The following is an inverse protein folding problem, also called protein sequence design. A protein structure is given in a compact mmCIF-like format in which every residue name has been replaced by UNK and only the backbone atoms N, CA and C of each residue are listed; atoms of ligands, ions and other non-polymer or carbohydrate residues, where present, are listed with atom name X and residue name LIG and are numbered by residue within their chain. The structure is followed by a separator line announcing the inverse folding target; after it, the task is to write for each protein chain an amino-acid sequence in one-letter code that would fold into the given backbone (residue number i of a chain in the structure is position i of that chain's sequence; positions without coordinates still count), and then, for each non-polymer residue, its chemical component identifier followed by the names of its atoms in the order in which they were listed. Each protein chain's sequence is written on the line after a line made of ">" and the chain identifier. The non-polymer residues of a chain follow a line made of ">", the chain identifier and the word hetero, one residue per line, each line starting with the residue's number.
data_IF_433772917606
#
_entry.id   IF_433772917606
#
_cell.length_a   1.000
_cell.length_b   1.000
_cell.length_c   1.000
_cell.angle_alpha   90.00
_cell.angle_beta   90.00
_cell.angle_gamma   90.00
#
_symmetry.space_group_name_H-M   'P 1'
#
loop_
_entity.id
_entity.type
_entity.pdbx_description
1 polymer ?
#
# COMPACT_ATOMS: atom_id res chain seq x y z
N UNK A 1 36.56 19.35 82.14
CA UNK A 1 35.84 18.08 81.05
C UNK A 1 34.66 19.32 80.86
N UNK A 2 34.46 19.41 79.45
CA UNK A 2 33.44 18.96 79.00
C UNK A 2 32.25 20.27 78.93
N UNK A 3 31.74 21.29 77.53
CA UNK A 3 31.86 20.88 76.07
C UNK A 3 31.20 22.45 76.51
N UNK A 4 31.58 23.08 74.98
CA UNK A 4 31.51 24.09 74.13
C UNK A 4 29.97 23.70 73.39
N UNK A 5 29.24 24.55 73.28
CA UNK A 5 27.99 23.99 72.57
C UNK A 5 27.22 25.94 71.73
N UNK A 6 27.73 25.78 70.23
CA UNK A 6 26.96 27.15 70.13
C UNK A 6 25.49 27.29 69.80
N UNK A 7 24.92 28.42 69.89
CA UNK A 7 22.95 28.56 69.27
C UNK A 7 23.72 28.60 67.81
N UNK A 8 22.63 27.48 67.34
CA UNK A 8 22.17 27.40 66.01
C UNK A 8 21.04 27.59 65.71
N UNK A 9 20.67 28.74 65.09
CA UNK A 9 18.50 29.47 64.61
C UNK A 9 18.91 28.49 63.46
N UNK A 10 17.94 27.41 63.39
CA UNK A 10 17.87 27.08 61.84
C UNK A 10 16.56 27.56 61.11
N UNK A 11 16.74 28.64 60.22
CA UNK A 11 15.39 29.01 59.46
C UNK A 11 15.31 27.66 58.44
N UNK A 12 14.19 27.76 58.41
CA UNK A 12 13.44 26.63 57.64
C UNK A 12 13.19 27.53 56.78
N UNK A 13 13.60 27.27 55.37
CA UNK A 13 13.25 27.56 53.97
C UNK A 13 12.96 26.61 53.54
N UNK A 14 11.39 26.63 53.43
CA UNK A 14 10.36 26.23 52.63
C UNK A 14 10.60 26.32 51.16
N UNK A 15 11.31 25.64 50.21
CA UNK A 15 11.02 26.26 49.13
C UNK A 15 9.71 25.10 48.68
N UNK A 16 8.59 25.48 48.17
CA UNK A 16 7.66 25.48 47.31
C UNK A 16 7.79 25.18 45.80
N UNK A 17 8.14 23.91 45.34
CA UNK A 17 8.94 24.07 44.39
C UNK A 17 7.29 23.49 43.58
N UNK A 18 7.09 24.64 43.09
CA UNK A 18 5.51 24.19 42.19
C UNK A 18 5.93 23.16 41.21
N UNK A 19 5.78 22.19 41.18
CA UNK A 19 6.02 20.65 40.17
C UNK A 19 4.77 21.17 39.57
N UNK A 20 4.81 22.50 38.34
CA UNK A 20 3.41 22.40 37.12
C UNK A 20 3.83 21.25 36.74
N UNK A 21 2.78 19.84 36.61
CA UNK A 21 2.28 19.21 35.47
C UNK A 21 3.11 19.70 34.40
N UNK A 22 4.46 19.22 34.26
CA UNK A 22 5.04 19.16 32.69
C UNK A 22 4.23 17.55 32.06
N UNK A 23 3.72 18.46 31.07
CA UNK A 23 2.90 17.89 30.26
C UNK A 23 4.75 17.45 29.12
N UNK A 24 5.48 16.62 29.65
CA UNK A 24 5.94 15.87 29.01
C UNK A 24 5.03 14.85 27.98
N UNK A 25 5.04 15.45 26.87
CA UNK A 25 4.76 14.61 25.90
C UNK A 25 5.45 13.28 25.61
N UNK A 26 4.38 12.42 26.29
CA UNK A 26 4.39 11.13 26.70
C UNK A 26 5.36 10.83 25.15
N UNK A 27 6.50 10.16 25.24
CA UNK A 27 7.37 9.28 24.08
C UNK A 27 6.28 8.71 23.95
N UNK A 28 5.42 8.97 22.25
CA UNK A 28 4.89 8.12 21.26
C UNK A 28 6.28 7.39 20.82
N UNK A 29 5.67 6.07 20.94
CA UNK A 29 5.92 4.80 20.02
C UNK A 29 6.27 5.35 18.95
N UNK A 30 7.38 5.62 18.60
CA UNK A 30 7.78 5.78 16.70
C UNK A 30 7.23 4.43 15.96
N UNK A 31 6.98 4.32 15.42
CA UNK A 31 5.72 2.93 14.29
C UNK A 31 6.76 2.37 13.33
N UNK A 32 8.32 3.14 13.39
CA UNK A 32 8.99 2.38 12.78
C UNK A 32 10.09 1.62 13.61
N UNK A 33 9.86 1.83 14.86
CA UNK A 33 10.80 0.88 15.67
C UNK A 33 9.78 -0.43 16.04
N UNK A 34 8.65 -0.71 16.00
CA UNK A 34 7.17 -1.57 15.78
C UNK A 34 7.21 -2.84 15.18
N UNK A 35 7.69 -4.04 15.33
CA UNK A 35 8.03 -5.12 14.89
C UNK A 35 7.14 -5.13 14.04
N UNK A 36 6.86 -6.02 12.76
CA UNK A 36 5.53 -6.25 11.67
C UNK A 36 5.24 -7.52 12.12
N UNK A 37 3.99 -7.66 11.84
CA UNK A 37 3.57 -9.06 12.80
C UNK A 37 3.60 -10.32 11.83
N UNK A 38 4.48 -9.79 9.94
CA UNK A 38 4.79 -10.97 9.53
C UNK A 38 3.71 -11.90 8.74
N UNK A 39 2.77 -12.18 9.32
CA UNK A 39 0.95 -12.81 8.62
C UNK A 39 0.35 -11.81 8.85
N UNK A 40 -0.94 -12.09 7.57
CA UNK A 40 -2.09 -11.18 7.84
C UNK A 40 -3.06 -11.69 8.83
N UNK A 41 -3.82 -11.37 9.25
CA UNK A 41 -5.45 -11.80 9.70
C UNK A 41 -5.96 -12.52 8.60
N UNK A 42 -7.04 -13.67 9.54
CA UNK A 42 -7.79 -14.39 8.41
C UNK A 42 -7.58 -15.07 7.10
N UNK A 43 -6.17 -15.80 7.33
CA UNK A 43 -5.56 -16.49 6.49
C UNK A 43 -6.08 -18.17 6.82
N UNK A 44 -6.75 -18.67 5.55
CA UNK A 44 -7.35 -19.81 4.93
C UNK A 44 -8.35 -20.42 6.80
N UNK A 45 -9.45 -19.27 6.56
CA UNK A 45 -10.47 -19.52 7.87
C UNK A 45 -10.84 -20.94 7.40
N UNK A 46 -11.22 -22.02 8.58
CA UNK A 46 -11.95 -23.13 8.47
C UNK A 46 -13.57 -23.15 8.80
N UNK A 47 -14.26 -22.19 8.70
CA UNK A 47 -15.88 -22.08 8.96
C UNK A 47 -15.19 -21.86 10.55
N UNK A 48 -15.17 -22.05 11.71
CA UNK A 48 -15.19 -22.69 13.01
C UNK A 48 -14.69 -21.23 13.93
N UNK A 49 -13.79 -20.37 12.85
CA UNK A 49 -13.51 -19.44 14.00
C UNK A 49 -11.83 -19.11 13.95
N UNK A 50 -11.10 -20.38 13.69
CA UNK A 50 -9.86 -20.44 13.22
C UNK A 50 -9.55 -20.47 11.90
N UNK A 51 -8.02 -19.90 12.32
CA UNK A 51 -7.22 -19.60 10.85
C UNK A 51 -5.82 -20.15 11.02
N UNK A 52 -5.38 -19.69 9.77
CA UNK A 52 -3.58 -20.31 9.53
C UNK A 52 -2.69 -19.22 10.15
N UNK A 53 -2.09 -19.75 11.41
CA UNK A 53 -0.73 -18.99 11.99
C UNK A 53 0.52 -19.34 11.70
N UNK A 54 1.49 -18.44 11.94
CA UNK A 54 2.75 -19.01 11.76
C UNK A 54 3.01 -20.57 12.08
N UNK A 55 3.41 -21.22 10.97
CA UNK A 55 4.03 -22.80 10.84
C UNK A 55 4.83 -23.31 12.20
N UNK A 56 4.69 -24.63 12.66
CA UNK A 56 5.34 -24.96 13.72
C UNK A 56 6.11 -25.19 12.97
N UNK A 57 7.49 -25.65 13.49
CA UNK A 57 9.13 -27.04 12.98
C UNK A 57 8.82 -27.64 12.11
N UNK A 58 7.48 -28.22 11.70
CA UNK A 58 7.25 -29.44 10.93
C UNK A 58 6.20 -29.13 9.70
N UNK A 59 5.96 -27.43 9.61
CA UNK A 59 5.58 -26.96 8.52
C UNK A 59 4.52 -26.67 8.71
N UNK A 60 3.63 -27.45 9.40
CA UNK A 60 2.20 -27.19 10.43
C UNK A 60 1.81 -26.34 10.39
N UNK A 61 0.87 -25.11 9.81
CA UNK A 61 0.42 -23.92 10.55
C UNK A 61 -0.58 -24.21 11.55
N UNK A 62 -0.12 -23.34 12.52
CA UNK A 62 -0.70 -23.13 14.24
C UNK A 62 -1.79 -22.86 14.27
N UNK A 63 -3.37 -23.02 14.19
CA UNK A 63 -4.22 -22.99 14.44
C UNK A 63 -4.47 -21.62 15.23
N UNK A 64 -5.06 -20.48 15.11
CA UNK A 64 -4.94 -19.18 15.73
C UNK A 64 -6.37 -18.50 15.64
N UNK A 65 -6.74 -17.23 16.08
CA UNK A 65 -8.26 -16.61 15.72
C UNK A 65 -8.14 -16.24 15.00
N UNK A 66 -9.38 -15.85 13.90
CA UNK A 66 -9.18 -15.25 12.71
C UNK A 66 -9.28 -13.57 13.08
N UNK A 67 -9.46 -13.08 14.17
CA UNK A 67 -8.99 -12.26 14.48
C UNK A 67 -7.60 -11.23 14.85
N UNK A 68 -6.81 -12.27 14.52
CA UNK A 68 -5.52 -12.59 15.02
C UNK A 68 -4.61 -12.13 13.47
N UNK A 69 -3.64 -11.17 13.14
CA UNK A 69 -3.10 -10.47 14.22
C UNK A 69 -4.29 -9.46 14.14
N UNK A 70 -4.23 -8.34 15.32
CA UNK A 70 -5.01 -7.10 14.92
C UNK A 70 -4.79 -6.32 14.06
N UNK A 71 -5.75 -5.36 13.55
CA UNK A 71 -5.29 -4.10 13.03
C UNK A 71 -4.36 -3.19 13.26
N UNK A 72 -2.81 -2.52 12.90
CA UNK A 72 -1.83 -2.04 13.14
C UNK A 72 -2.13 -0.88 13.94
N UNK A 73 -2.71 -0.13 13.52
CA UNK A 73 -3.26 0.97 14.15
C UNK A 73 -3.69 0.81 15.52
N UNK A 74 -4.42 0.21 15.64
CA UNK A 74 -5.26 -0.03 16.68
C UNK A 74 -3.77 -0.65 17.56
N UNK A 75 -3.66 -1.45 17.60
CA UNK A 75 -1.99 -2.67 18.18
C UNK A 75 -1.12 -1.15 18.47
N UNK A 76 -0.76 -0.38 17.66
CA UNK A 76 0.35 0.87 17.87
C UNK A 76 -0.28 1.63 19.40
N UNK A 77 -1.85 1.84 18.90
CA UNK A 77 -2.46 2.96 20.00
C UNK A 77 -2.03 1.76 20.86
N UNK A 78 -2.70 0.84 21.11
CA UNK A 78 -2.25 -0.18 22.67
C UNK A 78 -1.36 -0.21 23.17
N UNK A 79 -0.63 -0.64 22.33
CA UNK A 79 1.65 -0.39 22.66
C UNK A 79 1.67 1.17 23.14
N UNK A 80 1.00 2.21 22.35
CA UNK A 80 2.10 3.63 22.77
C UNK A 80 1.10 3.61 24.38
N UNK A 81 -0.17 2.81 24.73
CA UNK A 81 -1.11 3.09 26.12
C UNK A 81 0.28 2.27 27.22
N UNK A 82 1.00 1.13 26.76
CA UNK A 82 1.50 0.30 27.30
C UNK A 82 3.04 1.28 28.03
N UNK A 83 3.09 1.39 27.02
CA UNK A 83 4.47 2.14 26.95
C UNK A 83 4.53 3.64 28.17
N UNK A 84 3.15 4.88 27.74
CA UNK A 84 3.08 5.56 28.37
C UNK A 84 2.76 5.47 29.96
N UNK A 85 2.29 3.80 30.22
CA UNK A 85 2.56 3.77 31.94
C UNK A 85 3.24 2.84 32.09
N UNK A 86 4.46 2.29 31.22
CA UNK A 86 5.49 1.31 31.71
C UNK A 86 4.75 -0.42 31.77
N UNK A 87 3.48 -0.39 31.23
CA UNK A 87 3.18 -1.88 31.85
C UNK A 87 2.14 -1.86 30.79
N UNK A 88 1.35 -3.74 30.63
CA UNK A 88 0.28 -3.67 30.33
C UNK A 88 -1.02 -3.25 30.67
N UNK A 89 -1.48 -2.18 30.25
CA UNK A 89 -2.39 -1.53 30.63
C UNK A 89 -3.71 -2.76 30.96
N UNK A 90 -4.11 -3.47 30.53
CA UNK A 90 -4.77 -4.78 30.50
C UNK A 90 -4.27 -6.20 31.28
N UNK A 91 -3.19 -6.05 31.95
CA UNK A 91 -2.61 -6.50 32.59
C UNK A 91 -1.44 -6.54 33.62
N UNK A 92 -1.72 -5.00 34.70
CA UNK A 92 -0.55 -4.50 35.38
C UNK A 92 0.69 -5.18 35.96
N UNK A 93 0.32 -6.16 35.89
CA UNK A 93 1.47 -7.21 36.46
C UNK A 93 2.79 -7.50 35.80
N UNK A 94 2.67 -6.97 34.37
CA UNK A 94 3.72 -6.89 33.40
C UNK A 94 4.39 -5.75 33.19
N UNK A 95 5.58 -5.50 33.24
CA UNK A 95 6.22 -4.28 33.13
C UNK A 95 6.64 -4.63 31.57
N UNK A 96 6.84 -2.83 31.01
CA UNK A 96 7.03 -2.89 29.54
C UNK A 96 8.09 -2.06 29.22
N UNK A 97 9.26 -2.23 28.63
CA UNK A 97 10.17 -0.89 28.24
C UNK A 97 9.99 -1.01 26.72
N UNK A 98 10.30 0.21 25.87
CA UNK A 98 10.44 0.22 24.46
C UNK A 98 11.50 1.29 24.41
N UNK A 99 12.90 0.80 24.54
CA UNK A 99 13.94 1.42 24.37
C UNK A 99 14.32 1.87 22.83
N UNK A 100 14.69 2.81 22.54
CA UNK A 100 14.93 3.57 20.95
C UNK A 100 16.29 3.09 20.26
N UNK A 101 17.07 2.65 21.46
CA UNK A 101 18.64 2.49 20.34
C UNK A 101 18.60 1.02 19.30
N UNK A 102 19.70 1.35 18.68
CA UNK A 102 19.47 -0.12 17.62
C UNK A 102 20.07 -1.30 18.60
N UNK A 103 20.60 -1.67 19.84
CA UNK A 103 21.58 -2.50 20.32
C UNK A 103 20.54 -4.01 21.01
N UNK A 104 21.15 -4.96 20.35
CA UNK A 104 20.10 -5.97 20.23
C UNK A 104 19.59 -6.64 21.24
N UNK A 105 19.95 -6.13 22.68
CA UNK A 105 18.72 -6.09 23.93
C UNK A 105 17.86 -5.22 23.72
N UNK A 106 17.89 -3.99 22.99
CA UNK A 106 16.99 -2.82 22.79
C UNK A 106 15.58 -3.42 21.48
N UNK A 107 16.18 -3.90 20.91
CA UNK A 107 15.37 -4.58 19.48
C UNK A 107 14.80 -5.98 19.97
N UNK A 108 15.10 -6.83 21.13
CA UNK A 108 14.32 -7.95 21.60
C UNK A 108 13.63 -7.32 22.40
N UNK A 109 14.06 -6.33 23.18
CA UNK A 109 13.04 -5.55 24.60
C UNK A 109 12.11 -5.04 23.47
N UNK A 110 12.15 -4.69 22.61
CA UNK A 110 10.82 -4.17 21.83
C UNK A 110 9.67 -5.28 21.08
N UNK A 111 10.28 -6.22 20.51
CA UNK A 111 9.80 -7.13 20.26
C UNK A 111 9.28 -8.03 21.27
N UNK A 112 9.84 -8.11 22.54
CA UNK A 112 8.90 -8.48 23.68
C UNK A 112 7.94 -7.91 24.09
N UNK A 113 8.17 -6.26 24.41
CA UNK A 113 6.93 -5.52 24.50
C UNK A 113 5.66 -5.37 23.29
N UNK A 114 6.23 -5.83 21.62
CA UNK A 114 5.16 -6.00 21.16
C UNK A 114 4.42 -7.15 21.30
N UNK A 115 5.07 -8.04 22.13
CA UNK A 115 4.61 -9.63 22.15
C UNK A 115 3.33 -9.41 23.39
N UNK A 116 4.07 -9.06 24.52
CA UNK A 116 3.41 -8.88 25.76
C UNK A 116 1.91 -7.90 25.33
N UNK A 117 2.35 -7.11 24.62
CA UNK A 117 0.72 -5.88 23.90
C UNK A 117 -0.06 -6.77 23.26
N UNK A 118 0.34 -7.71 22.46
CA UNK A 118 -0.52 -8.38 21.54
C UNK A 118 -1.25 -9.43 22.39
N UNK A 119 -0.70 -10.09 23.50
CA UNK A 119 -1.12 -11.26 24.10
C UNK A 119 -2.24 -10.98 25.04
N UNK A 120 -2.08 -9.36 25.31
CA UNK A 120 -3.13 -9.15 26.54
C UNK A 120 -4.21 -7.51 26.20
N UNK A 121 -4.38 -7.82 24.67
CA UNK A 121 -5.24 -7.00 24.34
C UNK A 121 -6.28 -6.36 24.87
N UNK A 122 -7.11 -7.92 25.77
CA UNK A 122 -8.40 -8.01 26.10
C UNK A 122 -8.34 -8.01 27.53
N UNK A 123 -7.33 -8.03 28.08
CA UNK A 123 -7.45 -9.14 29.53
C UNK A 123 -5.73 -9.53 29.53
N UNK A 124 -5.38 -9.85 30.91
CA UNK A 124 -4.25 -10.93 31.14
C UNK A 124 -4.60 -12.06 30.48
N UNK A 125 -3.50 -12.42 29.52
CA UNK A 125 -3.10 -13.21 28.45
C UNK A 125 -4.59 -13.33 27.49
N UNK A 126 -5.70 -12.82 27.56
CA UNK A 126 -6.58 -12.68 26.40
C UNK A 126 -6.32 -11.44 25.13
N UNK A 127 -6.00 -12.22 24.13
CA UNK A 127 -5.27 -11.24 23.02
C UNK A 127 -4.69 -12.27 22.13
N UNK A 128 -3.99 -12.03 21.28
CA UNK A 128 -3.70 -12.63 19.99
C UNK A 128 -2.12 -13.72 20.56
N UNK A 129 -2.25 -15.17 20.11
CA UNK A 129 -1.30 -15.44 20.45
C UNK A 129 -0.17 -15.17 19.85
N UNK A 130 1.35 -15.89 20.50
CA UNK A 130 2.58 -15.60 19.71
C UNK A 130 2.74 -15.58 18.11
N UNK A 131 2.05 -16.97 17.92
CA UNK A 131 1.66 -17.92 16.11
C UNK A 131 0.80 -16.93 15.36
N UNK A 132 0.34 -15.38 16.36
CA UNK A 132 -0.27 -14.93 15.23
C UNK A 132 0.65 -13.82 14.33
N UNK A 133 1.65 -13.78 14.61
CA UNK A 133 2.89 -12.81 14.69
C UNK A 133 4.05 -13.74 14.10
N UNK A 134 5.12 -12.89 13.66
CA UNK A 134 6.83 -14.06 12.85
C UNK A 134 7.55 -13.34 14.02
N UNK A 135 6.61 -12.83 15.53
CA UNK A 135 7.91 -12.45 16.10
C UNK A 135 8.75 -13.21 16.66
N UNK A 136 8.68 -14.58 17.21
CA UNK A 136 9.61 -15.72 17.63
C UNK A 136 11.16 -15.30 16.47
N UNK A 137 10.33 -15.79 15.36
CA UNK A 137 11.74 -16.11 14.39
C UNK A 137 12.34 -14.87 14.13
N UNK A 138 11.72 -13.70 14.09
CA UNK A 138 12.60 -12.04 13.93
C UNK A 138 13.30 -12.17 15.74
N UNK A 139 13.01 -12.68 16.84
CA UNK A 139 14.09 -12.94 18.25
C UNK A 139 15.12 -13.41 17.65
N UNK A 140 14.69 -14.72 17.66
CA UNK A 140 15.55 -15.56 16.67
C UNK A 140 16.24 -15.17 15.90
N UNK A 141 16.18 -14.85 14.93
CA UNK A 141 17.24 -13.91 14.36
C UNK A 141 18.26 -12.86 14.65
N UNK A 142 17.32 -12.03 15.70
CA UNK A 142 18.27 -11.03 16.03
C UNK A 142 19.34 -11.47 17.19
N UNK A 143 18.76 -12.23 17.93
CA UNK A 143 19.63 -13.83 18.63
C UNK A 143 20.63 -14.29 17.84
N UNK A 144 20.65 -14.57 16.89
CA UNK A 144 21.39 -15.11 15.99
C UNK A 144 23.17 -13.88 15.25
N UNK A 145 22.69 -12.76 15.40
CA UNK A 145 23.32 -12.01 15.14
C UNK A 145 23.34 -11.50 13.47
N UNK A 146 22.09 -12.02 13.11
CA UNK A 146 21.55 -11.37 11.95
C UNK A 146 20.83 -10.40 12.23
N UNK A 147 21.69 -9.04 11.61
CA UNK A 147 20.69 -7.73 12.02
C UNK A 147 19.07 -8.22 11.85
N UNK A 148 18.36 -8.02 12.27
CA UNK A 148 16.84 -7.60 12.21
C UNK A 148 16.68 -6.98 11.14
N UNK A 149 15.94 -7.09 9.81
CA UNK A 149 15.43 -6.54 8.61
C UNK A 149 15.88 -5.04 9.02
N UNK A 150 16.65 -4.03 8.61
CA UNK A 150 16.64 -2.74 9.13
C UNK A 150 14.60 -2.33 8.53
N UNK A 151 14.49 -1.81 10.30
CA UNK A 151 13.10 -0.95 9.79
C UNK A 151 13.76 0.00 8.68
N UNK A 152 13.09 -0.01 7.57
CA UNK A 152 13.13 1.02 6.50
C UNK A 152 13.41 2.40 6.88
N UNK A 153 15.05 3.04 6.72
CA UNK A 153 15.36 4.20 7.35
C UNK A 153 14.22 4.72 7.80
N UNK A 154 13.75 5.61 8.61
CA UNK A 154 12.91 6.89 8.82
C UNK A 154 13.30 7.53 8.05
N UNK A 155 12.71 8.28 6.80
CA UNK A 155 12.84 8.97 5.60
C UNK A 155 13.41 10.10 6.35
N UNK A 156 14.84 10.69 6.17
CA UNK A 156 15.35 11.73 7.03
C UNK A 156 15.06 13.11 7.31
N UNK A 157 14.15 13.55 8.19
CA UNK A 157 13.25 14.21 8.69
C UNK A 157 13.33 15.41 7.85
N UNK A 158 12.12 15.54 6.56
CA UNK A 158 12.35 16.59 5.69
C UNK A 158 13.11 17.41 6.37
N UNK A 159 13.90 18.13 5.16
CA UNK A 159 14.21 19.77 5.00
C UNK A 159 12.73 20.43 5.62
N UNK A 160 12.56 21.23 7.19
CA UNK A 160 11.94 21.77 7.36
C UNK A 160 11.28 22.30 6.48
N UNK A 161 9.84 21.88 6.02
CA UNK A 161 8.91 21.82 4.75
C UNK A 161 9.11 23.66 4.33
N UNK A 162 9.69 24.19 3.24
CA UNK A 162 9.79 25.55 2.65
C UNK A 162 8.29 25.51 2.47
N UNK A 163 7.72 26.19 3.11
CA UNK A 163 6.14 26.99 3.38
C UNK A 163 5.25 26.15 2.19
N UNK A 164 4.43 25.52 2.62
CA UNK A 164 3.57 24.77 1.09
C UNK A 164 3.65 25.52 0.33
N UNK A 165 3.76 25.42 -0.86
CA UNK A 165 3.58 25.79 -1.91
C UNK A 165 1.91 25.47 -2.50
N UNK A 166 1.48 26.42 -2.40
CA UNK A 166 0.00 26.07 -2.38
C UNK A 166 -0.38 25.05 -3.27
N UNK A 167 -1.48 23.91 -2.74
CA UNK A 167 -1.82 23.06 -3.84
C UNK A 167 -1.73 21.35 -3.49
N UNK A 168 -1.48 21.01 -2.46
CA UNK A 168 -0.78 19.87 -2.09
C UNK A 168 -2.03 19.11 -1.94
N UNK A 169 -2.91 17.67 -2.75
CA UNK A 169 -3.73 17.19 -2.75
C UNK A 169 -2.91 15.86 -2.05
N UNK A 170 -3.83 15.15 -1.24
CA UNK A 170 -4.03 13.97 -0.69
C UNK A 170 -4.51 13.39 -1.64
N UNK A 171 -3.17 12.06 -2.31
CA UNK A 171 -3.75 11.04 -3.27
C UNK A 171 -5.34 9.90 -2.63
N UNK A 172 -5.05 9.78 -1.26
CA UNK A 172 -5.98 8.71 -0.35
C UNK A 172 -7.16 9.30 -0.31
N UNK A 173 -7.08 11.01 -0.68
CA UNK A 173 -8.16 11.76 -0.17
C UNK A 173 -9.26 12.16 -1.89
N UNK A 174 -8.44 11.50 -2.88
CA UNK A 174 -8.97 11.59 -4.16
C UNK A 174 -10.11 10.37 -4.69
N UNK A 175 -11.27 10.68 -5.13
CA UNK A 175 -11.93 10.24 -5.55
C UNK A 175 -11.85 8.89 -6.52
N UNK A 176 -12.31 7.44 -6.03
CA UNK A 176 -12.02 6.66 -7.15
C UNK A 176 -13.09 6.72 -8.24
N UNK A 177 -12.70 6.33 -9.77
CA UNK A 177 -13.74 6.72 -10.69
C UNK A 177 -14.92 5.72 -10.90
N UNK A 178 -14.70 4.68 -10.27
CA UNK A 178 -15.48 3.37 -10.00
C UNK A 178 -15.86 3.02 -11.62
N UNK A 179 -14.82 3.01 -12.78
CA UNK A 179 -15.27 2.67 -14.06
C UNK A 179 -13.68 2.34 -14.82
N UNK A 180 -13.49 1.44 -15.31
CA UNK A 180 -12.22 1.66 -16.03
C UNK A 180 -12.23 1.82 -17.28
N UNK A 181 -11.47 2.67 -17.81
CA UNK A 181 -11.17 3.20 -19.51
C UNK A 181 -11.31 1.85 -20.45
N UNK A 182 -11.74 2.13 -21.70
CA UNK A 182 -11.97 0.91 -22.63
C UNK A 182 -12.80 -0.29 -22.71
N UNK A 183 -13.84 0.27 -21.19
CA UNK A 183 -15.09 -1.06 -21.21
C UNK A 183 -15.71 -0.70 -22.69
N UNK A 184 -16.12 -1.98 -23.13
CA UNK A 184 -16.99 -2.04 -24.48
C UNK A 184 -16.77 -1.71 -25.90
N UNK A 185 -15.51 -1.59 -26.12
CA UNK A 185 -15.46 -0.37 -27.49
C UNK A 185 -16.45 -0.88 -28.44
N UNK A 186 -16.99 0.19 -29.19
CA UNK A 186 -17.59 0.33 -30.11
C UNK A 186 -17.27 0.03 -31.77
N UNK A 187 -15.77 0.69 -31.66
CA UNK A 187 -15.02 0.49 -32.79
C UNK A 187 -15.28 1.94 -33.40
N UNK A 188 -15.71 2.92 -32.72
CA UNK A 188 -15.90 4.25 -33.13
C UNK A 188 -15.32 5.23 -32.43
N UNK A 189 -14.55 4.82 -31.43
CA UNK A 189 -13.86 5.63 -30.31
C UNK A 189 -14.67 5.60 -29.23
N UNK A 190 -15.87 5.23 -28.64
CA UNK A 190 -16.94 5.53 -27.95
C UNK A 190 -16.97 4.10 -26.85
N UNK A 191 -16.52 4.46 -25.50
CA UNK A 191 -16.91 3.09 -24.79
C UNK A 191 -17.95 3.37 -23.57
N UNK A 192 -18.23 2.26 -22.89
CA UNK A 192 -19.76 1.93 -22.17
C UNK A 192 -19.03 2.93 -21.00
N UNK A 193 -19.43 3.64 -20.48
CA UNK A 193 -19.76 4.86 -19.38
C UNK A 193 -20.45 3.86 -18.60
N UNK A 194 -20.87 5.26 -17.25
CA UNK A 194 -22.02 4.78 -15.78
C UNK A 194 -23.34 4.79 -16.68
N UNK A 195 -24.08 3.48 -16.94
CA UNK A 195 -25.31 3.60 -17.19
C UNK A 195 -26.27 4.66 -16.56
N UNK A 196 -27.49 5.19 -17.23
CA UNK A 196 -28.48 6.31 -17.17
C UNK A 196 -29.30 5.08 -15.91
N UNK A 197 -30.22 6.18 -15.86
CA UNK A 197 -31.64 5.39 -14.56
C UNK A 197 -32.40 4.41 -15.31
N UNK A 198 -32.14 4.65 -16.62
CA UNK A 198 -32.48 3.23 -17.62
C UNK A 198 -31.79 1.89 -17.73
N UNK A 199 -30.79 1.94 -17.03
CA UNK A 199 -29.46 0.78 -17.14
C UNK A 199 -28.85 0.72 -18.52
N UNK A 200 -28.87 1.96 -19.30
CA UNK A 200 -28.26 1.68 -20.47
C UNK A 200 -27.07 2.48 -20.52
N UNK A 201 -26.07 2.12 -20.68
CA UNK A 201 -24.57 2.43 -20.81
C UNK A 201 -24.58 3.92 -21.62
N UNK A 202 -23.71 4.85 -20.44
CA UNK A 202 -23.61 6.25 -21.62
C UNK A 202 -22.53 6.50 -22.31
N UNK A 203 -22.51 6.17 -23.93
CA UNK A 203 -21.52 6.27 -24.37
C UNK A 203 -20.39 7.43 -23.99
N UNK A 204 -19.32 7.18 -23.94
CA UNK A 204 -17.83 7.47 -23.39
C UNK A 204 -17.00 7.85 -24.34
N UNK A 205 -15.94 8.52 -24.52
CA UNK A 205 -14.89 8.04 -25.27
C UNK A 205 -13.84 6.89 -24.28
N UNK A 206 -13.10 6.39 -25.05
CA UNK A 206 -12.72 5.20 -24.77
C UNK A 206 -11.42 5.59 -23.88
N UNK A 207 -10.64 6.81 -24.02
CA UNK A 207 -9.32 7.50 -23.26
C UNK A 207 -9.68 7.75 -22.22
N UNK A 208 -11.62 7.83 -21.52
CA UNK A 208 -12.37 8.15 -20.39
C UNK A 208 -12.51 6.64 -19.38
N UNK A 209 -11.81 7.00 -18.09
CA UNK A 209 -11.46 7.81 -17.64
C UNK A 209 -10.10 7.96 -17.86
N UNK A 210 -9.23 8.79 -17.54
CA UNK A 210 -7.77 9.65 -17.66
C UNK A 210 -7.11 8.10 -16.96
N UNK A 211 -5.83 7.89 -17.18
CA UNK A 211 -4.86 7.52 -16.08
C UNK A 211 -5.05 7.85 -14.84
N UNK A 212 -4.89 7.48 -13.28
CA UNK A 212 -5.29 7.58 -11.78
C UNK A 212 -4.27 8.92 -11.72
N UNK A 213 -2.59 8.24 -12.22
CA UNK A 213 -1.56 9.33 -11.40
C UNK A 213 -1.34 10.63 -12.46
N UNK A 214 -1.93 10.37 -13.62
CA UNK A 214 -2.04 12.01 -14.71
C UNK A 214 -2.86 13.00 -14.17
N UNK A 215 -4.72 11.63 -13.93
CA UNK A 215 -5.18 13.06 -13.02
C UNK A 215 -4.79 13.44 -11.61
N UNK A 216 -4.08 12.94 -11.30
CA UNK A 216 -3.85 13.27 -9.72
C UNK A 216 -2.93 14.57 -9.89
N UNK A 217 -2.00 14.76 -10.93
CA UNK A 217 -1.04 15.40 -11.21
C UNK A 217 -1.95 16.70 -12.29
N UNK A 218 -3.03 16.63 -12.54
CA UNK A 218 -3.76 17.60 -13.01
C UNK A 218 -4.82 18.12 -12.07
N UNK A 219 -5.47 17.46 -11.08
CA UNK A 219 -5.94 17.98 -10.06
C UNK A 219 -5.27 18.87 -9.33
N UNK A 220 -3.60 18.18 -9.39
CA UNK A 220 -2.95 19.09 -8.17
C UNK A 220 -2.92 20.42 -8.61
N UNK A 221 -2.52 20.40 -9.87
CA UNK A 221 -2.28 21.86 -10.78
C UNK A 221 -3.41 22.45 -10.84
N UNK A 222 -4.38 22.37 -10.39
CA UNK A 222 -5.92 23.03 -10.41
C UNK A 222 -6.02 23.38 -8.73
N UNK A 223 -5.92 22.65 -8.04
CA UNK A 223 -6.13 23.13 -6.85
C UNK A 223 -4.62 24.39 -6.23
N UNK A 224 -3.31 23.96 -7.20
CA UNK A 224 -2.24 24.91 -6.70
C UNK A 224 -2.61 26.05 -7.30
N UNK A 225 -3.14 26.24 -7.83
CA UNK A 225 -3.87 27.14 -8.92
C UNK A 225 -5.42 28.03 -8.43
N UNK A 226 -5.72 27.45 -7.29
CA UNK A 226 -7.14 27.85 -6.94
C UNK A 226 -8.42 27.78 -7.80
N UNK A 227 -7.80 27.38 -9.10
CA UNK A 227 -8.80 27.40 -10.43
C UNK A 227 -8.41 26.01 -11.28
N UNK A 228 -9.31 25.86 -12.22
CA UNK A 228 -9.24 24.97 -12.90
C UNK A 228 -8.15 25.50 -14.08
N UNK A 229 -7.02 24.83 -14.27
CA UNK A 229 -5.63 25.59 -15.26
C UNK A 229 -6.47 25.70 -16.53
N UNK A 230 -6.78 24.41 -17.30
CA UNK A 230 -7.35 24.66 -18.54
C UNK A 230 -8.53 25.45 -18.69
N UNK A 231 -9.57 26.24 -17.66
CA UNK A 231 -10.37 27.12 -17.41
C UNK A 231 -10.71 27.55 -16.14
N UNK A 232 -9.66 29.12 -16.33
CA UNK A 232 -9.63 30.07 -14.92
C UNK A 232 -10.87 30.39 -14.36
N UNK A 233 -11.93 30.06 -15.14
CA UNK A 233 -13.08 30.88 -14.57
C UNK A 233 -13.61 29.99 -13.73
N UNK A 234 -13.45 28.88 -13.09
CA UNK A 234 -14.00 27.78 -12.13
C UNK A 234 -13.11 27.40 -11.43
N UNK A 235 -13.05 28.29 -9.81
CA UNK A 235 -12.62 27.68 -8.90
C UNK A 235 -12.46 26.55 -8.38
N UNK A 236 -11.34 26.09 -7.91
CA UNK A 236 -11.46 24.72 -7.30
C UNK A 236 -10.74 24.94 -6.08
N UNK A 237 -11.41 23.96 -5.11
CA UNK A 237 -10.63 23.92 -3.47
C UNK A 237 -10.85 22.37 -3.18
N UNK A 238 -9.88 22.41 -2.70
CA UNK A 238 -9.34 20.76 -2.04
C UNK A 238 -9.32 20.20 -0.43
N UNK A 239 -10.49 20.73 0.15
CA UNK A 239 -10.00 20.73 1.63
C UNK A 239 -9.15 19.06 2.68
N UNK A 240 -8.82 19.65 3.58
CA UNK A 240 -8.08 17.85 3.81
C UNK A 240 -9.52 17.55 4.86
N UNK A 241 -10.49 18.42 5.61
CA UNK A 241 -11.05 17.64 6.97
C UNK A 241 -12.01 16.94 6.41
N UNK A 242 -12.92 15.96 7.14
CA UNK A 242 -13.95 14.54 6.29
C UNK A 242 -14.83 15.66 6.97
N UNK A 243 -15.27 16.72 6.87
CA UNK A 243 -16.84 17.23 7.16
C UNK A 243 -17.21 16.96 5.13
N UNK A 244 -18.77 16.72 5.79
CA UNK A 244 -19.86 16.42 4.46
C UNK A 244 -19.06 17.50 3.09
N UNK A 245 -19.04 18.77 3.75
CA UNK A 245 -18.57 19.91 3.36
C UNK A 245 -17.23 19.72 2.09
N UNK A 246 -16.68 19.19 3.40
CA UNK A 246 -15.39 18.84 2.50
C UNK A 246 -15.46 18.04 1.47
N UNK A 247 -16.07 16.88 1.75
CA UNK A 247 -15.84 16.01 0.78
C UNK A 247 -16.91 15.89 -0.48
N UNK A 248 -17.68 16.50 -0.24
CA UNK A 248 -18.70 17.22 -1.77
C UNK A 248 -17.50 18.35 -2.38
N UNK A 249 -16.86 19.10 -1.72
CA UNK A 249 -15.93 19.88 -2.50
C UNK A 249 -14.83 19.22 -3.14
N UNK A 250 -14.14 18.31 -2.30
CA UNK A 250 -13.18 17.18 -2.99
C UNK A 250 -13.77 16.74 -4.50
N UNK A 251 -15.11 16.05 -4.36
CA UNK A 251 -15.89 15.10 -5.76
C UNK A 251 -15.84 16.37 -6.41
N UNK A 252 -16.23 17.46 -6.35
CA UNK A 252 -16.46 18.76 -7.15
C UNK A 252 -15.07 19.29 -7.95
N UNK A 253 -14.06 19.55 -7.50
CA UNK A 253 -12.74 19.64 -7.96
C UNK A 253 -12.63 18.47 -8.27
N UNK A 254 -12.69 17.16 -8.13
CA UNK A 254 -12.38 16.04 -9.13
C UNK A 254 -13.20 16.30 -9.89
N UNK A 255 -14.64 16.22 -10.22
CA UNK A 255 -15.44 16.89 -11.34
C UNK A 255 -15.12 17.90 -12.74
N UNK A 256 -14.67 18.89 -11.81
CA UNK A 256 -14.42 20.57 -12.23
C UNK A 256 -12.61 19.50 -13.36
N UNK A 257 -11.94 18.87 -12.70
CA UNK A 257 -10.54 18.61 -13.19
C UNK A 257 -10.80 17.52 -14.57
N UNK A 258 -11.72 16.77 -14.43
CA UNK A 258 -12.17 15.62 -15.13
C UNK A 258 -12.90 16.28 -16.60
N UNK A 259 -13.46 17.40 -16.18
CA UNK A 259 -13.98 17.91 -17.41
C UNK A 259 -13.18 18.95 -18.18
N UNK A 260 -12.24 19.21 -17.62
CA UNK A 260 -11.49 20.17 -18.01
C UNK A 260 -10.04 19.96 -18.39
N UNK A 261 -9.50 18.86 -18.58
CA UNK A 261 -8.52 18.32 -18.58
C UNK A 261 -7.78 18.42 -19.92
N UNK A 262 -8.30 19.03 -20.94
CA UNK A 262 -7.77 19.59 -22.67
C UNK A 262 -7.98 21.17 -23.12
N UNK A 263 -9.14 21.67 -22.25
CA UNK A 263 -9.44 22.72 -22.31
C UNK A 263 -11.00 22.93 -21.54
N UNK A 264 -11.63 24.20 -21.78
CA UNK A 264 -12.80 24.32 -21.09
C UNK A 264 -13.97 23.42 -21.81
N UNK A 265 -14.58 22.92 -20.63
CA UNK A 265 -15.37 21.22 -21.00
C UNK A 265 -14.70 20.21 -21.96
N UNK A 266 -13.50 20.60 -22.41
CA UNK A 266 -13.13 19.55 -23.10
C UNK A 266 -12.22 18.55 -22.15
N UNK A 267 -12.91 17.61 -21.76
CA UNK A 267 -12.15 16.27 -21.01
C UNK A 267 -12.84 14.85 -21.24
N UNK A 268 -13.29 14.42 -19.84
CA UNK A 268 -13.65 12.95 -19.81
C UNK A 268 -15.52 13.47 -19.10
N UNK A 269 -16.12 13.40 -19.85
CA UNK A 269 -17.83 13.40 -19.27
C UNK A 269 -18.00 12.84 -17.83
N UNK A 270 -18.75 13.65 -16.77
CA UNK A 270 -19.41 12.95 -15.47
C UNK A 270 -19.25 11.26 -15.73
N UNK A 271 -20.13 10.70 -17.10
CA UNK A 271 -20.66 9.49 -17.03
C UNK A 271 -19.15 8.54 -17.19
N UNK A 272 -17.91 8.85 -17.44
CA UNK A 272 -16.59 8.53 -17.40
C UNK A 272 -16.31 8.11 -15.55
N UNK A 273 -17.58 8.61 -14.69
CA UNK A 273 -17.14 8.01 -13.18
C UNK A 273 -18.28 8.03 -12.62
N UNK A 274 -17.82 7.35 -11.11
CA UNK A 274 -19.06 7.26 -10.45
C UNK A 274 -19.49 8.51 -9.53
N UNK A 275 -18.47 9.22 -9.65
CA UNK A 275 -18.86 10.56 -8.62
C UNK A 275 -20.40 11.30 -8.66
N UNK A 276 -21.16 11.59 -8.80
CA UNK A 276 -22.61 11.71 -9.19
C UNK A 276 -22.98 10.60 -8.27
N UNK A 277 -23.19 9.23 -8.01
CA UNK A 277 -23.25 8.67 -6.88
C UNK A 277 -23.08 8.93 -5.86
N UNK A 278 -21.76 9.02 -5.89
CA UNK A 278 -20.78 9.21 -4.47
C UNK A 278 -21.54 10.46 -3.59
N UNK A 279 -21.83 11.43 -4.71
CA UNK A 279 -22.27 12.62 -4.27
C UNK A 279 -23.76 12.81 -4.04
N UNK A 280 -24.50 11.90 -4.32
CA UNK A 280 -26.01 11.60 -3.78
C UNK A 280 -25.91 11.00 -2.65
N UNK A 281 -24.69 10.21 -2.46
CA UNK A 281 -25.12 9.17 -0.96
C UNK A 281 -23.91 10.01 -0.52
N UNK A 282 -22.73 10.84 -0.91
CA UNK A 282 -22.53 12.09 0.87
C UNK A 282 -24.01 12.91 0.96
N UNK A 283 -25.00 13.68 0.29
CA UNK A 283 -26.05 14.21 0.47
C UNK A 283 -27.13 13.48 1.22
N UNK A 284 -27.43 12.27 1.01
CA UNK A 284 -27.93 11.33 1.90
C UNK A 284 -28.02 11.02 3.19
N UNK A 285 -26.40 11.34 3.59
CA UNK A 285 -26.23 10.61 4.90
C UNK A 285 -26.39 9.66 5.27
N UNK A 286 -26.46 8.78 4.32
CA UNK A 286 -26.08 7.14 4.14
C UNK A 286 -24.37 7.47 3.82
N UNK A 287 -23.88 6.57 4.42
CA UNK A 287 -22.65 6.16 3.65
C UNK A 287 -22.48 6.27 2.70
N UNK A 288 -21.44 5.96 1.73
CA UNK A 288 -22.14 6.13 0.33
C UNK A 288 -22.10 4.67 -0.10
N UNK A 289 -22.88 4.59 -0.50
CA UNK A 289 -23.30 2.62 -0.60
C UNK A 289 -21.68 2.54 -1.71
N UNK A 290 -20.86 1.65 -1.42
CA UNK A 290 -19.74 0.66 -0.97
C UNK A 290 -21.12 0.03 -2.73
N UNK A 291 -20.37 0.54 -3.45
CA UNK A 291 -20.42 -0.56 -4.82
C UNK A 291 -20.44 -1.80 -4.53
N UNK A 292 -20.97 -2.92 -4.64
CA UNK A 292 -20.74 -4.13 -4.81
C UNK A 292 -19.13 -4.33 -4.89
N UNK A 293 -18.81 -5.24 -3.39
CA UNK A 293 -17.74 -4.89 -3.55
C UNK A 293 -16.82 -5.18 -4.77
N UNK A 294 -15.97 -4.31 -5.26
CA UNK A 294 -14.85 -4.53 -6.05
C UNK A 294 -14.05 -6.15 -5.77
N UNK A 295 -13.83 -7.21 -6.35
CA UNK A 295 -12.84 -7.70 -5.78
C UNK A 295 -11.59 -7.30 -5.43
N UNK A 296 -10.99 -7.60 -4.00
CA UNK A 296 -10.88 -6.55 -2.81
C UNK A 296 -9.48 -6.01 -4.20
N UNK A 297 -9.36 -4.74 -3.62
CA UNK A 297 -8.09 -4.22 -3.91
C UNK A 297 -7.15 -4.26 -3.22
N UNK A 298 -6.20 -5.23 -4.24
CA UNK A 298 -5.19 -6.03 -3.58
C UNK A 298 -4.41 -4.75 -2.79
N UNK A 299 -4.11 -5.89 -1.39
CA UNK A 299 -3.58 -4.95 -0.42
C UNK A 299 -2.27 -4.35 -0.59
N UNK A 300 -1.45 -3.02 0.22
CA UNK A 300 -0.40 -2.34 -0.05
C UNK A 300 0.93 -3.71 0.39
N UNK A 301 1.91 -4.10 -0.82
CA UNK A 301 2.57 -5.10 -0.56
C UNK A 301 3.06 -5.10 0.56
N UNK A 302 2.85 -6.57 1.16
CA UNK A 302 3.42 -6.78 2.29
C UNK A 302 4.95 -6.33 2.09
N UNK A 303 5.87 -6.12 3.31
CA UNK A 303 7.73 -5.93 2.91
C UNK A 303 8.20 -7.26 2.33
N UNK A 304 8.58 -7.41 1.29
CA UNK A 304 8.36 -8.54 0.80
C UNK A 304 7.49 -8.61 -1.09
N UNK A 305 7.12 -7.48 -0.92
CA UNK A 305 6.28 -6.78 -2.42
C UNK A 305 7.19 -6.48 -3.83
N UNK A 306 7.14 -7.11 -4.72
CA UNK A 306 7.93 -6.28 -6.36
C UNK A 306 7.53 -5.24 -6.09
N UNK A 307 9.01 -4.54 -5.97
CA UNK A 307 9.32 -2.87 -6.37
C UNK A 307 8.65 -3.10 -7.36
N UNK A 308 7.68 -1.72 -8.23
CA UNK A 308 6.91 -1.89 -9.30
C UNK A 308 8.32 -0.57 -10.32
N UNK A 309 9.20 -0.31 -10.00
CA UNK A 309 10.27 0.13 -10.54
C UNK A 309 11.48 -0.83 -11.10
N UNK A 310 11.52 -1.81 -10.30
CA UNK A 310 12.22 -3.09 -10.42
C UNK A 310 11.70 -3.65 -11.90
N UNK A 311 10.33 -3.69 -11.89
CA UNK A 311 9.78 -5.10 -12.73
C UNK A 311 10.18 -4.02 -14.48
N UNK A 312 10.54 -5.39 -15.33
CA UNK A 312 11.04 -4.18 -16.55
C UNK A 312 9.65 -4.24 -17.15
N UNK A 313 10.04 -3.27 -17.68
CA UNK A 313 8.67 -2.41 -18.58
C UNK A 313 8.53 -3.11 -19.83
N UNK A 314 7.26 -3.21 -20.42
CA UNK A 314 6.72 -4.25 -21.52
C UNK A 314 7.59 -3.46 -22.91
N UNK A 315 7.63 -2.41 -23.29
CA UNK A 315 7.85 -1.69 -24.40
C UNK A 315 7.10 -1.87 -25.60
N UNK A 316 5.93 -2.49 -25.22
CA UNK A 316 4.97 -2.84 -26.20
C UNK A 316 3.34 -2.37 -25.81
N UNK A 317 2.79 -1.49 -26.52
CA UNK A 317 1.32 -1.23 -25.81
C UNK A 317 0.91 -2.51 -26.38
N UNK A 318 -0.40 -2.90 -25.58
CA UNK A 318 -1.50 -3.95 -26.55
C UNK A 318 -2.55 -3.79 -27.55
N UNK A 319 -2.81 -4.32 -28.15
CA UNK A 319 -3.65 -4.09 -29.81
C UNK A 319 -3.39 -3.48 -30.38
N UNK A 320 -1.94 -3.79 -30.98
CA UNK A 320 -0.96 -2.93 -31.97
C UNK A 320 -1.32 -3.80 -33.04
N UNK A 321 -1.54 -2.78 -33.83
CA UNK A 321 -2.40 -3.48 -35.66
C UNK A 321 -3.33 -4.69 -35.31
N UNK A 322 -4.55 -4.90 -35.03
CA UNK A 322 -5.66 -5.79 -35.06
C UNK A 322 -5.89 -6.70 -36.85
N UNK A 323 -5.19 -7.47 -36.59
CA UNK A 323 -5.80 -8.34 -38.12
C UNK A 323 -7.38 -8.38 -38.52
N UNK A 324 -7.85 -8.47 -36.98
CA UNK A 324 -9.49 -8.40 -37.24
C UNK A 324 -9.73 -10.53 -36.67
N UNK A 325 -8.76 -10.81 -36.61
CA UNK A 325 -8.96 -12.53 -36.44
C UNK A 325 -8.58 -12.59 -34.76
N UNK A 326 -8.15 -11.58 -34.08
CA UNK A 326 -8.10 -11.50 -32.31
C UNK A 326 -6.42 -11.85 -32.14
N UNK A 327 -5.47 -11.38 -33.50
CA UNK A 327 -3.91 -11.46 -33.64
C UNK A 327 -3.55 -9.89 -33.43
N UNK A 328 -2.50 -9.21 -32.53
CA UNK A 328 -2.07 -8.09 -32.83
C UNK A 328 -0.04 -8.94 -33.51
N UNK A 329 0.03 -7.51 -33.67
CA UNK A 329 1.64 -7.59 -33.89
C UNK A 329 2.24 -7.12 -32.35
N UNK A 330 3.36 -8.33 -32.22
CA UNK A 330 4.27 -7.76 -31.61
C UNK A 330 6.05 -7.87 -31.50
N UNK A 331 6.54 -7.90 -31.34
CA UNK A 331 8.25 -7.78 -31.28
C UNK A 331 8.22 -8.25 -32.13
N UNK A 332 9.10 -7.96 -33.30
CA UNK A 332 9.83 -8.32 -34.87
C UNK A 332 10.64 -9.64 -34.60
N UNK A 333 10.32 -10.78 -35.22
CA UNK A 333 11.94 -11.52 -35.38
C UNK A 333 12.75 -11.13 -36.06
N UNK A 334 13.89 -11.71 -36.07
CA UNK A 334 15.61 -11.43 -36.84
C UNK A 334 15.14 -11.00 -38.27
N UNK A 335 14.46 -11.29 -39.07
CA UNK A 335 13.73 -10.96 -40.44
C UNK A 335 13.10 -10.10 -40.00
N UNK A 336 13.03 -9.11 -39.10
CA UNK A 336 12.06 -7.79 -39.17
C UNK A 336 10.57 -8.22 -39.68
N UNK A 337 10.30 -9.34 -39.18
CA UNK A 337 8.51 -9.61 -39.28
C UNK A 337 7.93 -9.86 -38.21
N UNK A 338 6.77 -9.27 -37.79
CA UNK A 338 6.07 -8.85 -36.23
C UNK A 338 5.84 -10.75 -36.13
N UNK A 339 6.01 -10.65 -34.79
CA UNK A 339 5.49 -11.94 -34.62
C UNK A 339 4.04 -11.87 -33.93
N UNK A 340 3.13 -12.74 -34.59
CA UNK A 340 1.88 -12.68 -34.26
C UNK A 340 1.64 -13.07 -32.83
N UNK A 341 0.67 -12.17 -32.00
CA UNK A 341 0.33 -12.00 -30.30
C UNK A 341 -1.06 -12.24 -29.94
N UNK A 342 -1.88 -12.77 -29.40
CA UNK A 342 -3.30 -12.30 -29.14
C UNK A 342 -2.93 -10.80 -28.59
N UNK A 343 -4.02 -10.47 -29.32
CA UNK A 343 -4.37 -8.69 -29.21
C UNK A 343 -4.51 -8.49 -27.32
N UNK A 344 -4.70 -9.45 -26.44
CA UNK A 344 -5.01 -9.05 -24.59
C UNK A 344 -3.08 -8.89 -24.47
N UNK A 345 -2.24 -8.93 -25.39
CA UNK A 345 -1.12 -8.94 -24.99
C UNK A 345 -0.21 -8.13 -25.54
N UNK A 346 0.56 -7.31 -24.61
CA UNK A 346 0.77 -7.64 -23.33
C UNK A 346 -0.66 -6.99 -22.74
N UNK A 347 -0.61 -7.86 -21.26
CA UNK A 347 -1.96 -7.58 -20.07
C UNK A 347 -1.39 -6.17 -20.17
N UNK A 348 -2.28 -5.40 -18.78
CA UNK A 348 -2.36 -4.49 -17.98
C UNK A 348 -1.29 -4.23 -17.35
N UNK A 349 -0.61 -3.44 -16.97
CA UNK A 349 0.74 -3.20 -15.96
C UNK A 349 0.57 -3.61 -14.66
N UNK A 350 -0.52 -3.21 -14.46
CA UNK A 350 -0.95 -3.19 -12.84
C UNK A 350 -1.46 -4.69 -12.30
N UNK A 351 -2.09 -5.24 -13.20
CA UNK A 351 -2.63 -6.65 -13.18
C UNK A 351 -1.59 -7.55 -13.19
N UNK A 352 -0.36 -7.62 -14.40
CA UNK A 352 0.62 -8.05 -14.24
C UNK A 352 1.55 -8.12 -13.10
N UNK A 353 1.92 -6.81 -12.65
CA UNK A 353 2.43 -6.63 -11.44
C UNK A 353 1.93 -7.53 -10.21
N UNK A 354 0.01 -7.53 -10.17
CA UNK A 354 -0.10 -8.31 -9.21
C UNK A 354 0.18 -9.80 -9.11
N UNK A 355 -0.14 -10.16 -10.54
CA UNK A 355 0.24 -11.77 -10.64
C UNK A 355 1.69 -11.84 -10.45
N UNK A 356 3.00 -11.16 -10.50
CA UNK A 356 3.89 -11.37 -10.61
C UNK A 356 4.03 -11.08 -8.50
N UNK A 357 3.53 -9.94 -8.10
CA UNK A 357 3.37 -10.19 -6.86
C UNK A 357 3.00 -11.67 -5.84
N UNK A 358 1.99 -11.85 -6.75
CA UNK A 358 1.83 -13.47 -5.92
C UNK A 358 2.66 -14.90 -5.84
N UNK A 359 3.63 -14.64 -7.54
CA UNK A 359 4.57 -15.66 -7.86
C UNK A 359 5.42 -15.90 -7.07
N UNK A 360 5.96 -14.39 -6.37
CA UNK A 360 7.10 -13.97 -5.68
C UNK A 360 6.70 -14.89 -4.19
N UNK A 361 6.06 -14.05 -4.03
CA UNK A 361 5.12 -14.39 -2.44
C UNK A 361 5.16 -15.74 -2.26
N UNK A 362 4.71 -16.31 -3.52
CA UNK A 362 5.15 -18.84 -3.62
C UNK A 362 6.02 -18.74 -3.41
N UNK A 363 6.89 -18.17 -3.87
CA UNK A 363 8.83 -18.88 -4.61
C UNK A 363 8.14 -19.92 -5.60
N UNK A 364 6.97 -19.67 -6.02
CA UNK A 364 6.34 -20.14 -7.21
C UNK A 364 5.39 -19.69 -8.61
N UNK A 365 5.69 -19.66 -9.59
CA UNK A 365 4.66 -19.76 -10.58
C UNK A 365 2.97 -20.10 -9.91
N UNK A 366 1.99 -19.21 -9.37
CA UNK A 366 0.92 -19.49 -9.01
C UNK A 366 -0.05 -20.92 -9.75
N UNK A 367 0.22 -20.63 -10.83
CA UNK A 367 -0.31 -21.45 -11.86
C UNK A 367 0.59 -22.23 -12.21
N UNK A 368 1.58 -22.54 -12.14
CA UNK A 368 2.55 -23.66 -13.05
C UNK A 368 3.66 -23.54 -11.66
N UNK A 369 3.50 -24.63 -10.20
CA UNK A 369 3.58 -24.63 -9.57
C UNK A 369 5.39 -25.51 -9.33
N UNK A 370 5.30 -25.91 -10.64
CA UNK A 370 6.67 -26.98 -10.76
C UNK A 370 7.73 -25.70 -11.18
N UNK A 371 7.39 -24.04 -11.62
CA UNK A 371 8.35 -23.30 -11.96
C UNK A 371 8.81 -22.45 -10.85
N UNK A 372 10.13 -22.54 -10.07
CA UNK A 372 10.21 -21.83 -9.38
C UNK A 372 10.53 -20.24 -9.87
N UNK A 373 10.09 -19.39 -8.70
CA UNK A 373 10.24 -17.82 -8.95
C UNK A 373 10.73 -16.81 -7.87
N UNK A 374 11.81 -15.87 -8.81
CA UNK A 374 13.13 -15.25 -7.46
C UNK A 374 12.92 -14.09 -7.85
N UNK A 375 12.70 -12.72 -7.18
CA UNK A 375 12.79 -11.42 -7.57
C UNK A 375 13.79 -10.65 -6.51
N UNK A 376 15.15 -10.97 -6.51
CA UNK A 376 15.74 -10.15 -5.78
C UNK A 376 16.05 -8.99 -6.04
N UNK A 377 16.26 -7.77 -4.96
CA UNK A 377 16.15 -6.55 -4.96
C UNK A 377 17.04 -5.74 -5.14
N UNK A 378 18.81 -6.65 -5.48
CA UNK A 378 19.59 -5.93 -5.76
C UNK A 378 20.16 -5.73 -6.76
N UNK A 379 21.48 -4.88 -7.36
CA UNK A 379 21.51 -4.49 -8.68
C UNK A 379 22.42 -4.79 -9.46
N UNK A 380 22.83 -6.12 -8.75
CA UNK A 380 23.66 -7.34 -9.57
C UNK A 380 23.33 -7.70 -10.78
N UNK A 381 23.96 -7.97 -12.36
CA UNK A 381 23.85 -8.61 -12.88
C UNK A 381 22.96 -10.00 -13.29
N UNK A 382 23.58 -10.23 -11.78
CA UNK A 382 22.54 -11.97 -12.03
C UNK A 382 20.96 -11.56 -11.75
N UNK A 383 20.90 -9.92 -10.44
CA UNK A 383 19.25 -10.02 -9.99
C UNK A 383 18.56 -9.07 -11.17
N UNK A 384 19.55 -8.72 -11.94
CA UNK A 384 18.48 -8.23 -13.14
C UNK A 384 17.94 -9.22 -13.79
N UNK A 385 19.05 -10.04 -14.00
CA UNK A 385 18.30 -11.43 -15.35
C UNK A 385 17.54 -12.18 -14.54
N UNK A 386 17.38 -12.20 -13.34
CA UNK A 386 16.50 -13.07 -12.25
C UNK A 386 14.96 -12.20 -12.11
N UNK A 387 15.12 -11.06 -12.54
CA UNK A 387 13.97 -10.07 -12.53
C UNK A 387 13.35 -10.33 -13.71
N UNK A 388 13.74 -10.66 -14.82
CA UNK A 388 13.49 -10.41 -16.33
C UNK A 388 12.57 -12.09 -16.75
N UNK A 389 13.22 -12.80 -15.90
CA UNK A 389 12.94 -14.22 -15.93
C UNK A 389 11.87 -14.70 -15.37
N UNK A 390 11.90 -14.13 -14.18
CA UNK A 390 10.63 -13.96 -13.21
C UNK A 390 9.15 -13.46 -14.01
N UNK A 391 9.51 -11.90 -14.58
CA UNK A 391 8.79 -11.42 -15.29
C UNK A 391 8.15 -12.28 -16.71
N UNK A 392 9.06 -12.84 -17.43
CA UNK A 392 9.08 -13.93 -18.16
C UNK A 392 8.33 -15.24 -17.97
N UNK A 393 8.52 -15.38 -16.99
CA UNK A 393 7.72 -16.44 -16.24
C UNK A 393 6.44 -16.50 -15.87
N UNK A 394 6.36 -15.17 -15.42
CA UNK A 394 4.90 -14.67 -14.61
C UNK A 394 3.82 -14.54 -16.11
N UNK A 395 4.19 -14.10 -16.95
CA UNK A 395 3.48 -13.33 -18.25
C UNK A 395 2.78 -14.89 -19.14
N UNK A 396 4.06 -15.51 -18.91
CA UNK A 396 3.62 -16.94 -19.53
C UNK A 396 2.89 -18.00 -19.07
N UNK A 397 2.70 -17.61 -17.74
CA UNK A 397 1.53 -18.41 -16.87
C UNK A 397 0.73 -17.31 -16.17
N UNK A 398 -0.08 -16.90 -17.20
CA UNK A 398 -0.98 -16.04 -16.71
C UNK A 398 -2.29 -16.60 -16.13
N UNK A 399 -2.37 -17.86 -17.09
CA UNK A 399 -4.02 -18.15 -16.79
C UNK A 399 -3.88 -20.10 -17.20
N UNK A 400 -2.08 -20.80 -16.41
CA UNK A 400 -1.96 -21.72 -16.52
C UNK A 400 -0.45 -22.16 -16.84
N UNK A 401 -0.25 -23.23 -16.97
CA UNK A 401 0.75 -23.88 -17.65
C UNK A 401 1.36 -23.37 -19.48
N UNK A 402 2.25 -22.24 -19.60
CA UNK A 402 2.19 -22.20 -21.03
C UNK A 402 1.18 -21.13 -21.35
N UNK A 403 -0.19 -20.99 -20.91
CA UNK A 403 -1.07 -20.41 -21.20
C UNK A 403 -1.61 -18.44 -21.04
N UNK A 404 -0.59 -18.01 -21.35
CA UNK A 404 -0.25 -16.49 -21.22
C UNK A 404 0.27 -15.87 -22.22
N UNK A 405 0.60 -14.89 -21.89
CA UNK A 405 1.35 -14.17 -23.44
C UNK A 405 2.52 -14.54 -23.64
N UNK A 406 3.03 -14.58 -24.93
CA UNK A 406 4.31 -15.06 -25.21
C UNK A 406 5.47 -13.92 -25.12
N UNK A 407 6.25 -14.54 -25.32
CA UNK A 407 7.47 -13.72 -24.88
C UNK A 407 7.08 -12.68 -25.70
N UNK A 408 6.99 -12.40 -26.85
CA UNK A 408 7.29 -11.68 -28.10
C UNK A 408 6.23 -10.41 -28.06
N UNK A 409 5.17 -10.62 -27.08
CA UNK A 409 4.50 -9.71 -26.54
C UNK A 409 4.99 -8.26 -25.71
N UNK A 410 6.58 -8.44 -25.61
CA UNK A 410 7.36 -7.44 -24.63
C UNK A 410 8.81 -7.16 -25.42
N UNK A 411 9.64 -6.72 -25.12
CA UNK A 411 10.86 -6.47 -24.69
C UNK A 411 11.58 -7.05 -23.80
N UNK A 412 11.42 -8.15 -23.15
CA UNK A 412 12.39 -8.80 -22.26
C UNK A 412 13.27 -9.07 -22.44
N UNK A 413 12.99 -9.86 -23.82
CA UNK A 413 14.13 -10.92 -24.87
C UNK A 413 15.69 -9.59 -25.15
N UNK A 414 15.24 -8.53 -24.90
CA UNK A 414 16.27 -7.92 -25.94
C UNK A 414 16.32 -7.02 -24.45
N UNK A 415 15.70 -6.75 -23.62
CA UNK A 415 16.49 -6.11 -21.96
C UNK A 415 17.14 -7.43 -21.61
N UNK A 416 17.17 -8.76 -21.77
CA UNK A 416 17.82 -9.97 -21.11
C UNK A 416 19.63 -9.73 -22.19
N UNK A 417 19.40 -9.80 -23.07
CA UNK A 417 20.11 -9.63 -23.83
C UNK A 417 20.81 -8.46 -23.67
N UNK A 418 20.64 -7.30 -23.37
CA UNK A 418 21.39 -5.39 -23.21
C UNK A 418 22.12 -5.93 -21.49
N UNK A 419 21.45 -6.81 -20.75
CA UNK A 419 22.11 -6.97 -19.25
C UNK A 419 23.22 -8.00 -19.62
N UNK A 420 22.99 -8.96 -20.81
CA UNK A 420 24.23 -9.75 -20.74
C UNK A 420 25.41 -9.28 -21.59
N UNK A 421 24.90 -8.24 -22.30
CA UNK A 421 26.59 -7.56 -23.05
C UNK A 421 26.91 -6.86 -22.65
N UNK A 422 26.00 -5.87 -21.79
CA UNK A 422 26.42 -4.91 -20.91
C UNK A 422 27.63 -5.10 -19.67
N UNK A 423 28.52 -4.02 -19.33
CA UNK A 423 29.84 -4.48 -18.94
C UNK A 423 29.55 -4.50 -17.25
#
# INVERSE_FOLDING_TARGET
>A
MKFISAVIVFSTAVVSVSAGPLKLSRRAVDPALVPQFGIKANVNPTGTGDCDGVPNAQGVPIKIPCSCPPDRDSFIQSLNANVAVGHAVNNPTIQLSFPTDNSKASQLARLNAATITLQNLKGPGVGCPSAATTFNAQAQAIQNGTPAPPAPAAPAPPAAPAPPAAGGVDPNLVPQFGITAGKNPTGTGDCDGVPNAQGVPIKIPCSCPPDRASFIQSLNANVAAGHAVNNPTIQVSFPSNNSKASQLARLNAATVTLQNLRGPGVGCPSAATTFNAQVQAIQNGTPAPSAPAPPAAPAPPAAGGVDPNLVPQFGLTSGLNPTGTGDCDGIPNAQGVPIKIPCSCPPDRASFIQSLNANVAAGHAVNNPTIKVSFPTDNSKASKLARIDAATVTLQNLRGPGQGCPAASTTFNAQRAAIQNGP
#
